data_IF_773972172953
#
_entry.id   IF_773972172953
#
_cell.length_a   1.000
_cell.length_b   1.000
_cell.length_c   1.000
_cell.angle_alpha   90.00
_cell.angle_beta   90.00
_cell.angle_gamma   90.00
#
_symmetry.space_group_name_H-M   'P 1'
#
loop_
_entity.id
_entity.type
_entity.pdbx_description
1 polymer ?
#
# COMPACT_ATOMS: atom_id res chain seq x y z
N UNK A 1 -3.04 7.24 39.31
CA UNK A 1 -2.21 6.60 39.88
C UNK A 1 -1.49 8.09 40.18
N UNK A 2 -0.49 8.33 40.98
CA UNK A 2 0.31 9.36 41.38
C UNK A 2 0.94 9.79 39.97
N UNK A 3 1.56 11.07 40.08
CA UNK A 3 2.61 11.78 39.10
C UNK A 3 4.11 10.51 39.46
N UNK A 4 4.15 10.41 40.93
CA UNK A 4 5.06 10.12 41.03
C UNK A 4 6.19 8.98 40.66
N UNK A 5 4.95 7.96 40.18
CA UNK A 5 5.53 6.94 39.01
C UNK A 5 6.26 7.27 38.04
N UNK A 6 6.12 7.89 37.36
CA UNK A 6 6.52 8.39 36.45
C UNK A 6 7.87 8.55 36.27
N UNK A 7 8.83 9.06 37.86
CA UNK A 7 10.29 9.37 37.78
C UNK A 7 11.02 7.59 37.63
N UNK A 8 10.74 6.36 38.06
CA UNK A 8 10.88 5.46 38.03
C UNK A 8 11.72 4.86 36.62
N UNK A 9 10.80 5.46 35.29
CA UNK A 9 10.56 5.30 33.98
C UNK A 9 11.90 5.59 33.14
N UNK A 10 12.62 6.71 33.78
CA UNK A 10 13.41 7.32 32.65
C UNK A 10 12.84 8.37 31.79
N UNK A 11 12.05 8.59 31.74
CA UNK A 11 11.21 9.51 30.77
C UNK A 11 11.39 11.13 31.10
N UNK A 12 11.96 11.74 30.07
CA UNK A 12 12.48 13.19 30.25
C UNK A 12 11.03 13.90 30.74
N UNK A 13 11.08 15.00 32.37
CA UNK A 13 9.96 15.48 32.41
C UNK A 13 9.82 16.85 31.25
N UNK A 14 10.39 17.06 30.24
CA UNK A 14 10.34 18.49 29.22
C UNK A 14 9.72 18.15 28.22
N UNK A 15 8.55 17.71 27.82
CA UNK A 15 8.79 17.95 25.97
C UNK A 15 9.37 19.05 25.37
N UNK A 16 10.58 18.95 24.80
CA UNK A 16 10.93 19.59 23.65
C UNK A 16 9.88 19.80 22.47
N UNK A 17 9.53 21.00 22.52
CA UNK A 17 8.83 21.08 21.22
C UNK A 17 9.87 21.46 19.66
N UNK A 18 9.65 21.11 18.52
CA UNK A 18 10.24 21.56 17.33
C UNK A 18 10.10 22.63 17.34
N UNK A 19 9.60 23.79 17.45
CA UNK A 19 9.46 25.37 17.52
C UNK A 19 10.59 26.11 18.80
N UNK A 20 10.63 25.17 19.57
CA UNK A 20 11.74 25.72 20.43
C UNK A 20 13.33 25.21 20.44
N UNK A 21 14.28 24.67 19.28
CA UNK A 21 14.83 23.29 19.70
C UNK A 21 16.40 23.92 19.77
N UNK A 22 16.92 23.31 20.69
CA UNK A 22 18.21 23.33 21.53
C UNK A 22 19.68 22.29 20.74
N UNK A 23 20.39 23.15 20.65
CA UNK A 23 21.81 22.05 19.74
C UNK A 23 21.23 22.66 18.44
N UNK A 24 22.87 21.56 17.48
CA UNK A 24 22.65 21.58 16.22
C UNK A 24 21.51 21.18 15.73
N UNK A 25 20.59 21.57 14.55
CA UNK A 25 19.18 20.64 14.23
C UNK A 25 19.34 20.51 12.92
N UNK A 26 20.83 20.98 12.45
CA UNK A 26 21.24 20.30 10.58
C UNK A 26 21.22 19.02 10.53
N UNK A 27 20.16 18.93 9.61
CA UNK A 27 19.65 17.22 9.10
C UNK A 27 20.79 15.90 8.69
N UNK A 28 20.57 15.01 8.97
CA UNK A 28 21.82 14.18 8.70
C UNK A 28 21.43 13.67 7.00
N UNK A 29 22.68 14.23 6.38
CA UNK A 29 23.05 14.39 5.17
C UNK A 29 22.23 13.26 4.49
N UNK A 30 21.50 13.44 3.20
CA UNK A 30 20.85 12.41 2.43
C UNK A 30 20.75 12.62 1.48
N UNK A 31 21.40 12.04 0.31
CA UNK A 31 20.90 12.18 -1.50
C UNK A 31 19.49 11.44 -1.70
N UNK A 32 18.46 11.92 -2.05
CA UNK A 32 17.76 11.03 -2.89
C UNK A 32 17.68 10.96 -3.82
N UNK A 33 18.15 9.34 -4.50
CA UNK A 33 18.04 8.78 -5.75
C UNK A 33 19.22 8.67 -6.08
N UNK A 34 20.57 8.55 -5.26
CA UNK A 34 21.86 8.28 -5.45
C UNK A 34 21.61 6.66 -5.55
N UNK A 35 22.69 6.16 -6.34
CA UNK A 35 22.88 4.83 -6.46
C UNK A 35 23.27 3.88 -5.79
N UNK A 36 23.84 3.87 -4.80
CA UNK A 36 24.43 3.32 -3.64
C UNK A 36 24.00 4.09 -1.99
N UNK A 37 23.65 2.79 -1.61
CA UNK A 37 22.99 3.34 -0.22
C UNK A 37 23.56 3.95 0.64
N UNK A 38 25.04 3.70 0.81
CA UNK A 38 25.99 4.93 1.62
C UNK A 38 26.10 6.44 1.13
N UNK A 39 25.84 6.51 -0.07
CA UNK A 39 26.13 7.73 -0.74
C UNK A 39 25.00 8.65 -0.51
N UNK A 40 23.38 7.52 -0.37
CA UNK A 40 21.76 7.54 -0.17
C UNK A 40 21.27 8.65 1.52
N UNK A 41 22.74 7.71 2.27
CA UNK A 41 22.68 7.96 3.36
C UNK A 41 21.23 7.53 4.25
N UNK A 42 21.13 7.08 5.39
CA UNK A 42 19.66 6.58 5.90
C UNK A 42 18.59 7.24 6.18
N UNK A 43 17.57 6.62 6.59
CA UNK A 43 16.39 7.39 6.94
C UNK A 43 16.27 7.09 8.57
N UNK A 44 16.45 8.32 9.34
CA UNK A 44 16.70 8.32 10.36
C UNK A 44 15.20 9.55 10.97
N UNK A 45 14.41 9.20 11.30
CA UNK A 45 13.29 10.07 12.35
C UNK A 45 13.63 10.32 13.92
N UNK A 46 14.70 10.06 14.25
CA UNK A 46 15.24 10.33 15.68
C UNK A 46 14.25 10.65 16.55
N UNK A 47 13.85 9.63 17.92
CA UNK A 47 12.81 10.23 18.75
C UNK A 47 13.81 10.25 19.82
N UNK A 48 15.29 10.05 20.23
CA UNK A 48 16.45 9.93 21.34
C UNK A 48 17.48 10.32 21.02
N UNK A 49 18.51 10.72 21.80
CA UNK A 49 19.95 10.92 21.29
C UNK A 49 20.24 12.51 21.23
N UNK A 50 20.78 13.27 20.25
CA UNK A 50 20.95 14.42 19.91
C UNK A 50 19.84 15.18 19.00
N UNK A 51 19.20 14.54 18.75
CA UNK A 51 17.91 15.28 18.39
C UNK A 51 17.79 14.89 16.57
N UNK A 52 18.95 14.74 15.83
CA UNK A 52 19.28 14.77 14.51
C UNK A 52 18.63 13.91 14.01
N UNK A 53 17.89 14.20 12.63
CA UNK A 53 17.14 13.49 11.90
C UNK A 53 16.89 14.50 10.74
N UNK A 54 16.63 13.62 9.37
CA UNK A 54 15.82 13.52 8.49
C UNK A 54 14.71 13.47 7.66
N UNK A 55 14.32 12.95 8.28
CA UNK A 55 13.02 12.71 7.49
C UNK A 55 11.69 12.80 8.58
N UNK A 56 10.53 13.64 8.63
CA UNK A 56 9.68 14.46 9.47
C UNK A 56 8.54 12.75 9.30
N UNK A 57 8.17 13.02 11.04
CA UNK A 57 7.18 12.14 11.36
C UNK A 57 8.17 10.61 12.04
N UNK A 58 7.40 9.55 12.04
CA UNK A 58 8.34 8.15 12.74
C UNK A 58 8.03 7.11 11.91
N UNK A 59 9.42 5.97 12.54
CA UNK A 59 9.31 4.68 11.62
C UNK A 59 7.83 4.20 12.33
N UNK A 60 7.96 2.82 11.43
CA UNK A 60 6.37 2.14 11.99
C UNK A 60 5.26 2.46 11.54
N UNK A 61 5.43 3.40 10.38
CA UNK A 61 3.82 4.24 9.85
C UNK A 61 2.82 4.11 10.73
N UNK A 62 1.88 3.37 10.04
CA UNK A 62 0.06 3.06 10.90
C UNK A 62 0.66 3.10 12.13
N UNK A 63 1.51 1.95 12.75
CA UNK A 63 1.56 1.90 13.83
C UNK A 63 2.16 2.84 14.97
N UNK A 64 2.77 3.93 14.35
CA UNK A 64 3.52 4.52 15.00
C UNK A 64 2.71 4.89 16.22
N UNK A 65 1.48 5.61 16.24
CA UNK A 65 0.70 5.70 17.45
C UNK A 65 0.23 4.62 18.67
N UNK A 66 0.11 3.80 18.29
CA UNK A 66 0.36 2.23 18.95
C UNK A 66 1.15 1.85 19.64
N UNK A 67 3.04 2.10 18.89
CA UNK A 67 4.19 1.93 19.73
C UNK A 67 4.39 3.36 20.64
N UNK A 68 3.64 4.49 20.44
CA UNK A 68 3.55 5.54 21.61
C UNK A 68 3.30 5.47 22.50
N UNK A 69 1.70 4.56 22.35
CA UNK A 69 0.74 3.71 23.28
C UNK A 69 1.37 2.84 24.35
N UNK A 70 2.21 2.11 23.65
CA UNK A 70 3.30 1.21 24.42
C UNK A 70 4.05 1.88 24.79
N UNK A 71 5.08 3.04 24.35
CA UNK A 71 5.45 3.61 25.66
C UNK A 71 5.06 4.46 26.50
N UNK A 72 3.91 4.88 26.61
CA UNK A 72 3.46 5.90 27.61
C UNK A 72 2.71 4.51 28.81
N UNK A 73 2.39 3.24 28.46
CA UNK A 73 1.53 1.95 28.98
C UNK A 73 2.70 1.57 29.80
N UNK A 74 3.75 1.96 29.34
CA UNK A 74 5.50 0.81 30.51
C UNK A 74 5.73 0.02 29.32
N UNK A 75 4.96 -0.45 28.48
CA UNK A 75 5.50 -1.95 27.46
C UNK A 75 6.22 -1.67 26.83
N UNK A 76 7.21 -0.62 26.49
CA UNK A 76 7.97 -0.39 25.79
C UNK A 76 8.57 0.60 26.42
N UNK A 77 9.65 0.26 26.76
CA UNK A 77 11.43 1.11 26.23
C UNK A 77 11.54 1.92 25.56
N UNK A 78 11.10 3.74 25.33
CA UNK A 78 11.20 4.62 24.23
C UNK A 78 13.05 4.33 23.65
N UNK A 79 13.93 4.00 24.55
CA UNK A 79 15.28 4.25 24.17
C UNK A 79 16.20 2.29 23.76
N UNK A 80 15.06 1.50 23.63
CA UNK A 80 15.62 0.36 23.00
C UNK A 80 15.15 0.29 21.98
N UNK A 81 17.21 -0.50 21.35
CA UNK A 81 17.41 -0.39 19.91
C UNK A 81 16.95 -1.87 19.68
N UNK A 82 16.30 -1.71 18.18
CA UNK A 82 15.89 -3.07 18.27
C UNK A 82 17.19 -4.37 17.54
N UNK A 83 17.41 -5.05 18.55
CA UNK A 83 18.31 -6.45 17.31
C UNK A 83 17.97 -7.08 16.09
N UNK A 84 18.51 -6.73 15.01
CA UNK A 84 18.59 -7.18 13.71
C UNK A 84 19.19 -7.79 12.97
N UNK A 85 20.18 -8.58 14.52
CA UNK A 85 20.46 -9.84 13.82
C UNK A 85 19.59 -11.00 13.23
N UNK A 86 20.83 -11.32 12.18
CA UNK A 86 19.39 -12.47 10.89
C UNK A 86 18.17 -11.52 10.49
N UNK A 87 18.06 -10.61 10.32
CA UNK A 87 16.63 -10.06 10.09
C UNK A 87 17.43 -9.91 8.23
N UNK A 88 18.07 -10.00 7.81
CA UNK A 88 18.24 -9.60 6.51
C UNK A 88 17.20 -10.38 5.32
N UNK A 89 16.59 -10.05 4.30
CA UNK A 89 16.11 -10.80 3.53
C UNK A 89 16.31 -12.14 2.97
N UNK A 90 15.52 -12.83 2.85
CA UNK A 90 15.09 -13.99 2.23
C UNK A 90 15.52 -14.44 1.05
N UNK A 91 15.37 -13.26 0.10
CA UNK A 91 15.53 -13.11 -0.74
C UNK A 91 15.80 -11.94 -1.32
N UNK A 92 17.19 -11.94 -2.61
CA UNK A 92 17.60 -10.48 -3.34
C UNK A 92 16.51 -9.79 -3.98
N UNK A 93 16.26 -8.26 -3.84
CA UNK A 93 15.55 -7.16 -4.80
C UNK A 93 16.46 -6.50 -4.56
N UNK A 94 17.05 -6.44 -6.34
CA UNK A 94 17.71 -5.27 -7.03
C UNK A 94 18.86 -5.45 -6.68
N UNK A 95 20.01 -4.41 -6.59
CA UNK A 95 19.36 -2.72 -7.52
C UNK A 95 18.63 -2.87 -8.52
N UNK A 96 17.97 -2.36 -8.82
CA UNK A 96 17.67 -1.90 -10.25
C UNK A 96 17.83 -0.48 -10.57
N UNK A 97 17.76 -0.01 -12.09
CA UNK A 97 18.03 1.17 -11.79
C UNK A 97 17.30 2.39 -11.55
N UNK A 98 16.43 1.82 -11.74
CA UNK A 98 14.75 3.10 -11.21
C UNK A 98 15.09 3.24 -9.87
N UNK A 99 15.82 2.57 -8.75
CA UNK A 99 16.27 3.39 -7.59
C UNK A 99 17.02 4.46 -7.60
N UNK A 100 17.92 4.69 -8.81
CA UNK A 100 18.53 5.92 -9.27
C UNK A 100 18.19 6.81 -9.74
N UNK A 101 16.77 7.22 -10.12
CA UNK A 101 15.93 7.93 -10.53
C UNK A 101 15.07 8.87 -9.71
N UNK A 102 15.32 9.87 -9.24
CA UNK A 102 14.68 10.92 -7.84
C UNK A 102 13.27 10.38 -8.22
N UNK A 103 12.89 10.35 -9.49
CA UNK A 103 11.66 11.40 -9.64
C UNK A 103 10.67 9.80 -9.85
N UNK A 104 11.60 7.85 -10.01
CA UNK A 104 10.93 7.37 -10.59
C UNK A 104 10.58 6.78 -9.01
N UNK A 105 10.85 6.50 -8.31
CA UNK A 105 10.13 5.73 -6.73
C UNK A 105 9.99 7.40 -5.68
N UNK A 106 9.29 7.56 -5.85
CA UNK A 106 8.88 9.00 -4.43
C UNK A 106 7.84 8.30 -3.23
N UNK A 107 7.49 6.85 -3.14
CA UNK A 107 6.98 7.04 -2.00
C UNK A 107 7.15 5.55 -0.97
N UNK A 108 8.27 5.24 -1.27
CA UNK A 108 8.94 4.32 -0.51
C UNK A 108 10.49 4.46 -0.50
N UNK A 109 11.16 3.51 0.52
CA UNK A 109 12.35 3.60 0.74
C UNK A 109 12.99 2.45 -0.22
N UNK A 110 13.74 2.65 -1.28
CA UNK A 110 14.79 1.07 -2.58
C UNK A 110 15.38 0.55 -1.75
N UNK A 111 15.99 1.19 -0.53
CA UNK A 111 17.03 0.30 0.46
C UNK A 111 16.40 -0.26 1.63
N UNK A 112 15.35 0.32 2.02
CA UNK A 112 14.43 -0.18 3.58
C UNK A 112 14.71 -1.78 3.87
N UNK A 113 14.97 -2.42 2.79
CA UNK A 113 15.13 -3.79 3.32
C UNK A 113 16.68 -4.20 3.56
N UNK A 114 17.44 -3.44 3.44
CA UNK A 114 19.08 -3.37 3.54
C UNK A 114 19.63 -2.63 4.44
N UNK A 115 19.01 -2.36 5.42
CA UNK A 115 19.16 -1.18 6.75
C UNK A 115 20.88 -2.15 7.14
N UNK A 116 20.54 -3.57 7.68
CA UNK A 116 21.21 -3.87 8.84
C UNK A 116 22.28 -4.23 8.05
N UNK A 117 22.46 -4.30 6.48
CA UNK A 117 23.68 -4.61 5.41
C UNK A 117 24.22 -3.20 5.37
N UNK A 118 23.59 -2.29 5.11
CA UNK A 118 24.43 -0.75 4.43
C UNK A 118 24.69 0.22 5.45
N UNK A 119 23.80 -0.05 6.92
CA UNK A 119 24.03 0.90 7.30
C UNK A 119 24.61 0.37 9.07
N UNK A 120 25.41 -0.87 9.10
CA UNK A 120 25.72 -1.40 10.15
C UNK A 120 26.59 -0.64 11.36
N UNK A 121 27.23 0.07 10.57
CA UNK A 121 28.00 1.39 11.17
C UNK A 121 26.95 2.63 12.16
N UNK A 122 26.69 2.63 11.54
CA UNK A 122 25.56 3.67 11.59
C UNK A 122 24.36 3.41 12.92
N UNK A 123 24.08 1.87 12.88
CA UNK A 123 23.64 1.29 14.29
C UNK A 123 24.63 1.00 14.97
N UNK A 124 25.20 0.98 15.09
CA UNK A 124 27.18 0.56 16.03
C UNK A 124 26.88 2.15 16.93
N UNK A 125 27.03 2.95 16.41
CA UNK A 125 27.26 4.72 16.90
C UNK A 125 25.63 4.71 17.43
N UNK A 126 24.73 4.02 17.32
CA UNK A 126 23.23 4.20 17.90
C UNK A 126 22.37 5.33 17.27
N UNK A 127 22.24 5.44 16.09
CA UNK A 127 21.46 5.66 14.88
C UNK A 127 20.31 5.09 15.17
N UNK A 128 19.28 5.91 15.22
CA UNK A 128 17.73 5.01 15.09
C UNK A 128 17.40 4.85 13.38
N UNK A 129 17.79 4.13 12.64
CA UNK A 129 17.94 3.51 11.30
C UNK A 129 16.88 2.14 12.00
N UNK A 130 15.85 2.06 11.08
CA UNK A 130 14.43 0.95 11.33
C UNK A 130 15.05 0.74 9.48
N UNK A 131 14.49 -0.71 9.42
CA UNK A 131 13.84 -1.40 8.07
C UNK A 131 12.41 -0.55 7.83
N UNK A 132 11.94 -0.57 6.63
CA UNK A 132 11.07 0.16 6.00
C UNK A 132 10.23 -1.15 5.45
N UNK A 133 11.16 -1.77 4.63
CA UNK A 133 10.67 -2.72 4.05
C UNK A 133 11.10 -4.62 4.70
N UNK A 134 10.28 -5.46 4.49
CA UNK A 134 10.83 -7.06 4.95
C UNK A 134 10.48 -7.89 4.22
N UNK A 135 11.38 -8.78 3.52
CA UNK A 135 11.07 -10.02 2.78
C UNK A 135 11.13 -11.01 3.17
N UNK A 136 10.30 -12.18 3.00
CA UNK A 136 10.43 -13.47 3.77
C UNK A 136 9.56 -14.36 2.86
N UNK A 137 9.62 -15.69 3.19
CA UNK A 137 8.63 -17.01 2.57
C UNK A 137 7.65 -17.10 3.33
N UNK A 138 6.34 -17.26 2.73
CA UNK A 138 5.15 -17.93 3.45
C UNK A 138 4.85 -19.04 2.64
N UNK A 139 3.57 -19.57 3.48
CA UNK A 139 2.70 -20.39 2.46
C UNK A 139 1.16 -19.56 2.68
N UNK A 140 0.62 -19.52 1.66
CA UNK A 140 -1.06 -19.05 1.59
C UNK A 140 -2.33 -20.19 1.69
N UNK A 141 -3.17 -20.08 2.84
CA UNK A 141 -3.92 -20.95 2.95
C UNK A 141 -5.17 -19.98 2.80
N UNK A 142 -5.62 -20.53 1.31
CA UNK A 142 -7.52 -19.78 0.67
C UNK A 142 -8.12 -20.97 0.79
N UNK A 143 -9.39 -20.46 1.55
CA UNK A 143 -10.27 -21.40 1.34
C UNK A 143 -10.77 -21.79 0.34
N UNK A 144 -10.65 -20.99 -0.73
CA UNK A 144 -11.18 -21.16 -2.33
C UNK A 144 -10.42 -22.18 -2.30
N UNK A 145 -9.24 -22.19 -2.46
CA UNK A 145 -8.64 -23.46 -3.16
C UNK A 145 -7.96 -24.91 -2.36
N UNK A 146 -8.52 -24.72 -0.87
CA UNK A 146 -8.40 -25.55 -0.30
C UNK A 146 -9.77 -26.58 -0.50
N UNK A 147 -10.94 -26.19 -0.57
CA UNK A 147 -12.52 -26.35 -0.87
C UNK A 147 -12.75 -26.60 -1.90
N UNK A 148 -12.64 -25.58 -3.05
CA UNK A 148 -13.22 -25.16 -3.99
C UNK A 148 -12.69 -26.43 -4.97
N UNK A 149 -14.26 -26.95 -5.74
CA UNK A 149 -14.05 -27.86 -6.74
C UNK A 149 -13.96 -27.16 -7.90
N UNK A 150 -14.40 -26.39 -8.00
CA UNK A 150 -14.23 -25.00 -8.81
C UNK A 150 -12.95 -24.59 -9.74
N UNK A 151 -11.68 -23.99 -8.62
CA UNK A 151 -10.49 -23.93 -8.78
C UNK A 151 -9.91 -25.25 -10.34
N UNK A 152 -9.50 -24.91 -10.97
CA UNK A 152 -9.09 -25.24 -12.02
C UNK A 152 -7.56 -25.40 -12.22
N UNK A 153 -6.81 -25.02 -11.08
CA UNK A 153 -5.26 -25.36 -10.41
C UNK A 153 -4.81 -26.27 -10.42
N UNK A 154 -3.97 -27.17 -11.28
CA UNK A 154 -3.23 -28.05 -10.90
C UNK A 154 -2.42 -28.35 -9.92
N UNK A 155 -2.26 -28.96 -8.65
CA UNK A 155 -1.32 -29.43 -7.84
C UNK A 155 -0.08 -30.03 -8.76
N UNK A 156 1.25 -29.12 -8.35
CA UNK A 156 2.17 -29.05 -8.85
C UNK A 156 3.97 -29.70 -7.79
N UNK A 157 2.77 -29.36 -7.01
CA UNK A 157 4.05 -29.81 -5.49
C UNK A 157 5.35 -28.40 -5.08
N UNK A 158 5.26 -27.46 -6.00
CA UNK A 158 6.41 -26.59 -5.89
C UNK A 158 5.59 -24.80 -5.61
N UNK A 159 4.61 -24.51 -6.68
CA UNK A 159 3.89 -23.36 -6.47
C UNK A 159 2.65 -23.73 -5.95
N UNK A 160 1.95 -24.31 -5.81
CA UNK A 160 0.73 -25.15 -5.46
C UNK A 160 0.89 -26.27 -4.58
N UNK A 161 0.92 -26.54 -3.54
CA UNK A 161 0.89 -28.09 -3.01
C UNK A 161 -0.10 -28.66 -2.50
N UNK A 162 0.58 -30.12 -1.95
CA UNK A 162 -0.96 -31.35 -2.25
C UNK A 162 -1.67 -30.78 -0.95
N UNK A 163 -1.43 -29.97 -0.06
CA UNK A 163 -2.18 -29.36 0.78
C UNK A 163 -3.47 -28.37 0.54
N UNK A 164 -3.20 -27.95 -0.72
CA UNK A 164 -3.38 -26.64 -0.95
C UNK A 164 -3.28 -25.44 -0.65
N UNK A 165 -2.27 -25.45 -0.33
CA UNK A 165 -1.03 -24.56 0.16
C UNK A 165 -0.36 -23.94 -0.61
N UNK A 166 0.03 -22.21 -0.95
CA UNK A 166 0.69 -22.39 -1.73
C UNK A 166 1.92 -21.27 -1.63
N UNK A 167 3.45 -21.70 -1.86
CA UNK A 167 4.17 -21.33 -1.82
C UNK A 167 4.55 -19.72 -1.96
N UNK A 168 5.17 -18.45 -1.18
CA UNK A 168 4.99 -17.20 -2.16
C UNK A 168 6.51 -16.85 -1.32
N UNK A 169 7.03 -15.67 -1.85
CA UNK A 169 8.07 -14.89 -0.94
C UNK A 169 6.98 -13.36 -1.13
N UNK A 170 6.92 -12.97 0.12
CA UNK A 170 6.10 -12.03 0.80
C UNK A 170 7.06 -10.48 1.11
N UNK A 171 6.40 -9.86 0.74
CA UNK A 171 6.89 -8.42 1.16
C UNK A 171 6.34 -7.84 1.68
N UNK A 172 6.50 -7.17 2.78
CA UNK A 172 5.91 -5.92 3.71
C UNK A 172 6.37 -4.66 3.48
N UNK A 173 5.68 -3.70 3.29
CA UNK A 173 6.27 -2.00 3.00
C UNK A 173 5.56 -1.18 3.93
N UNK A 174 6.28 0.07 4.24
CA UNK A 174 6.03 0.79 5.24
C UNK A 174 6.24 1.92 4.11
N UNK A 175 5.15 3.36 4.29
CA UNK A 175 5.27 4.26 3.41
C UNK A 175 6.40 5.30 3.66
N UNK A 176 7.16 5.83 2.70
CA UNK A 176 8.66 6.88 2.85
C UNK A 176 8.30 7.55 1.53
N UNK A 177 8.17 9.22 2.34
CA UNK A 177 7.75 10.26 0.69
C UNK A 177 8.74 10.74 0.92
N UNK A 178 9.21 10.83 -0.62
CA UNK A 178 10.05 12.13 -0.53
C UNK A 178 9.20 13.38 -1.23
N UNK A 179 9.21 14.53 -0.51
CA UNK A 179 8.26 15.18 -0.77
C UNK A 179 7.97 16.12 -1.64
N UNK A 180 9.53 16.12 -2.81
CA UNK A 180 9.55 17.08 -3.86
C UNK A 180 8.74 16.04 -4.97
N UNK A 181 9.26 14.55 -4.99
CA UNK A 181 8.96 13.75 -6.05
C UNK A 181 7.08 13.46 -5.85
N UNK A 182 6.84 13.54 -4.47
CA UNK A 182 5.13 13.07 -3.94
C UNK A 182 4.41 14.73 -5.12
N UNK A 183 4.74 15.97 -4.46
CA UNK A 183 4.62 16.96 -5.11
C UNK A 183 4.36 17.21 -6.47
N UNK A 184 5.43 17.06 -7.05
CA UNK A 184 5.11 16.68 -8.77
C UNK A 184 4.38 15.37 -9.44
N UNK A 185 4.54 14.75 -8.76
CA UNK A 185 3.22 13.58 -9.19
C UNK A 185 2.06 14.00 -9.12
N UNK A 186 2.01 14.95 -8.07
CA UNK A 186 0.45 15.42 -8.19
C UNK A 186 0.05 16.59 -8.57
N UNK A 187 1.13 17.39 -9.44
CA UNK A 187 1.25 18.30 -10.18
C UNK A 187 1.24 19.94 -9.02
N UNK A 188 1.79 19.62 -8.23
CA UNK A 188 1.53 20.61 -6.95
C UNK A 188 3.12 21.16 -6.42
N UNK A 189 3.25 22.67 -5.80
CA UNK A 189 4.70 23.21 -4.93
C UNK A 189 4.73 22.08 -4.26
N UNK A 190 5.91 21.88 -3.98
CA UNK A 190 6.36 21.40 -2.57
C UNK A 190 5.92 22.08 -1.49
N UNK A 191 6.14 22.78 -1.22
CA UNK A 191 5.05 24.30 -0.69
C UNK A 191 3.79 23.81 -0.34
N UNK A 192 3.25 23.89 -1.07
CA UNK A 192 1.41 23.56 -1.31
C UNK A 192 1.27 22.37 -0.40
N UNK A 193 2.04 21.57 -0.57
CA UNK A 193 1.65 20.22 -0.70
C UNK A 193 1.56 20.09 0.77
N UNK A 194 2.88 20.59 1.37
CA UNK A 194 3.61 20.57 2.43
C UNK A 194 2.38 21.23 3.71
N UNK A 195 2.42 22.24 3.21
CA UNK A 195 0.85 23.38 3.91
C UNK A 195 -0.61 22.38 3.94
N UNK A 196 -0.92 21.78 3.05
CA UNK A 196 -2.54 21.41 2.70
C UNK A 196 -2.24 20.00 3.53
N UNK A 197 -1.44 19.18 3.77
CA UNK A 197 -0.71 18.06 4.88
C UNK A 197 -0.87 18.33 6.15
N UNK A 198 -0.54 19.60 6.57
CA UNK A 198 0.12 20.59 7.96
C UNK A 198 -1.62 20.72 8.18
N UNK A 199 -2.44 20.98 7.35
CA UNK A 199 -3.61 21.75 7.82
C UNK A 199 -4.88 20.98 7.62
N UNK A 200 -4.81 19.89 7.07
CA UNK A 200 -5.25 18.90 7.12
C UNK A 200 -5.27 17.60 8.01
N UNK A 201 -4.55 17.77 8.58
CA UNK A 201 -4.38 16.65 9.55
C UNK A 201 -4.33 16.79 10.88
N UNK A 202 -5.02 18.11 11.13
CA UNK A 202 -5.09 19.24 12.14
C UNK A 202 -3.78 19.81 12.71
N UNK A 203 -2.66 20.16 12.08
CA UNK A 203 -1.02 20.81 12.66
C UNK A 203 -0.18 19.43 13.17
N UNK A 204 -0.82 18.07 12.97
CA UNK A 204 0.13 16.77 13.87
C UNK A 204 1.59 17.30 13.21
N UNK A 205 1.92 17.78 11.98
CA UNK A 205 3.28 17.40 11.55
C UNK A 205 3.76 18.78 11.45
N UNK A 206 3.90 19.60 12.37
CA UNK A 206 4.41 21.31 12.42
C UNK A 206 6.03 21.27 11.22
N UNK A 207 6.76 20.10 11.58
CA UNK A 207 7.92 19.66 10.43
C UNK A 207 7.84 20.11 9.43
N UNK A 208 6.16 20.24 8.29
CA UNK A 208 6.27 20.51 7.34
C UNK A 208 6.39 21.94 6.71
N UNK A 209 5.85 22.71 7.63
CA UNK A 209 6.32 23.68 8.11
C UNK A 209 7.29 24.68 8.14
N UNK A 210 7.87 24.08 9.04
CA UNK A 210 9.00 24.49 10.06
C UNK A 210 10.14 24.29 9.18
N UNK A 211 10.16 22.93 9.22
CA UNK A 211 11.81 22.57 8.31
C UNK A 211 11.56 22.24 7.04
N UNK A 212 11.50 22.93 5.67
CA UNK A 212 12.13 23.22 4.57
C UNK A 212 13.12 22.07 3.92
N UNK A 213 14.02 21.69 5.06
CA UNK A 213 15.33 21.09 4.72
C UNK A 213 15.24 19.74 5.12
N UNK A 214 13.90 19.58 5.65
CA UNK A 214 13.51 17.75 5.52
C UNK A 214 12.73 17.32 4.49
N UNK A 215 13.24 16.72 3.40
CA UNK A 215 12.72 15.99 2.45
C UNK A 215 12.00 14.96 2.51
N UNK A 216 12.51 14.24 3.38
CA UNK A 216 11.42 12.82 3.52
C UNK A 216 10.36 12.99 4.53
N UNK A 217 9.18 11.90 4.10
CA UNK A 217 8.21 12.13 5.14
C UNK A 217 8.01 10.75 5.41
N UNK A 218 7.56 10.21 6.74
CA UNK A 218 7.03 8.75 6.95
C UNK A 218 5.42 9.03 7.19
N UNK A 219 4.60 9.11 6.35
CA UNK A 219 3.17 9.07 6.61
C UNK A 219 2.71 8.46 7.79
N UNK A 220 1.73 8.48 8.64
CA UNK A 220 1.40 7.43 9.26
C UNK A 220 0.04 6.66 8.79
N UNK A 221 0.52 6.76 7.61
CA UNK A 221 -0.73 5.18 6.61
C UNK A 221 -0.75 4.27 6.71
N UNK A 222 -1.80 3.20 5.83
CA UNK A 222 -1.45 2.09 5.85
C UNK A 222 -0.71 1.69 4.50
N UNK A 223 0.49 0.59 5.00
CA UNK A 223 1.25 0.02 3.95
C UNK A 223 1.00 -0.79 3.03
N UNK A 224 1.91 -1.59 1.79
CA UNK A 224 1.61 -2.89 1.15
C UNK A 224 1.73 -3.84 1.25
N UNK A 225 1.46 -5.05 0.92
CA UNK A 225 2.15 -5.96 1.30
C UNK A 225 2.06 -6.82 -0.19
N UNK A 226 3.09 -7.45 -0.81
CA UNK A 226 3.19 -8.22 -1.61
C UNK A 226 2.85 -9.69 -1.68
N UNK A 227 2.56 -10.13 -3.25
CA UNK A 227 3.25 -11.96 -2.99
C UNK A 227 3.66 -12.22 -4.19
N UNK A 228 4.77 -12.55 -4.11
CA UNK A 228 5.11 -12.85 -5.38
C UNK A 228 4.89 -14.15 -5.94
N UNK A 229 4.76 -14.91 -6.68
CA UNK A 229 4.24 -16.18 -7.00
C UNK A 229 5.80 -16.88 -7.63
N UNK A 230 6.09 -17.92 -7.58
CA UNK A 230 6.90 -18.57 -8.74
C UNK A 230 8.53 -18.08 -8.14
N UNK A 231 9.23 -17.16 -9.02
CA UNK A 231 10.54 -17.58 -8.49
C UNK A 231 10.57 -15.56 -9.33
N UNK A 232 10.63 -15.31 -7.95
CA UNK A 232 11.32 -13.50 -7.60
C UNK A 232 12.02 -13.08 -9.19
N UNK A 233 13.34 -13.80 -9.09
CA UNK A 233 14.20 -13.13 -10.33
C UNK A 233 13.47 -12.92 -11.65
N UNK A 234 12.23 -13.52 -11.57
CA UNK A 234 11.89 -13.69 -13.19
C UNK A 234 11.05 -12.39 -13.18
N UNK A 235 10.69 -11.58 -12.58
CA UNK A 235 10.14 -10.09 -12.08
C UNK A 235 10.81 -9.28 -13.36
N UNK A 236 12.15 -9.30 -13.09
CA UNK A 236 12.70 -9.00 -14.75
C UNK A 236 13.17 -9.18 -15.69
N UNK A 237 12.69 -11.11 -16.11
CA UNK A 237 13.69 -11.40 -17.23
C UNK A 237 12.48 -11.24 -18.02
N UNK A 238 12.29 -10.07 -18.93
CA UNK A 238 11.64 -10.12 -20.25
C UNK A 238 11.76 -11.29 -20.98
N UNK A 239 11.97 -12.88 -21.25
CA UNK A 239 11.72 -13.71 -21.57
C UNK A 239 11.10 -14.07 -20.89
N UNK A 240 10.37 -14.19 -19.60
CA UNK A 240 9.31 -14.84 -18.91
C UNK A 240 8.40 -13.71 -19.25
N UNK A 241 6.74 -14.41 -18.72
CA UNK A 241 5.61 -13.71 -18.57
C UNK A 241 5.12 -13.19 -17.41
N UNK A 242 4.83 -11.99 -16.72
CA UNK A 242 4.74 -11.78 -15.21
C UNK A 242 3.05 -11.77 -15.95
N UNK A 243 2.43 -12.37 -14.71
CA UNK A 243 0.91 -11.85 -14.63
C UNK A 243 0.73 -10.97 -12.88
N UNK A 244 -0.02 -9.64 -13.55
CA UNK A 244 0.15 -8.95 -11.93
C UNK A 244 -0.84 -8.56 -11.44
N UNK A 245 -1.78 -8.17 -10.54
CA UNK A 245 -2.99 -7.98 -9.64
C UNK A 245 -2.12 -6.89 -8.93
N UNK A 246 -2.76 -5.74 -8.78
CA UNK A 246 -3.20 -4.58 -7.59
C UNK A 246 -4.30 -4.04 -7.08
N UNK A 247 -4.09 -4.84 -5.74
CA UNK A 247 -5.48 -4.67 -4.67
C UNK A 247 -5.55 -3.51 -4.00
N UNK A 248 -6.58 -3.53 -3.74
CA UNK A 248 -6.56 -2.05 -2.69
C UNK A 248 -7.17 -2.51 -1.68
N UNK A 249 -7.84 -2.48 -0.35
CA UNK A 249 -7.80 -3.29 0.50
C UNK A 249 -9.43 -2.96 0.93
N UNK A 250 -10.01 -3.95 1.52
CA UNK A 250 -11.42 -4.08 1.43
C UNK A 250 -11.79 -4.92 2.27
N UNK A 251 -11.39 -4.57 3.85
CA UNK A 251 -11.93 -5.47 5.27
C UNK A 251 -13.10 -6.46 4.83
N UNK A 252 -14.21 -6.09 5.01
CA UNK A 252 -15.76 -6.45 4.85
C UNK A 252 -15.73 -7.46 3.59
N UNK A 253 -14.97 -7.74 2.56
CA UNK A 253 -14.69 -8.35 1.64
C UNK A 253 -13.93 -9.20 1.94
N UNK A 254 -12.70 -8.66 1.49
CA UNK A 254 -11.18 -9.64 1.80
C UNK A 254 -11.34 -10.41 2.96
N UNK A 255 -11.76 -10.48 4.20
CA UNK A 255 -11.66 -10.98 5.12
C UNK A 255 -13.32 -12.16 5.18
N UNK A 256 -14.05 -11.24 5.07
CA UNK A 256 -15.41 -11.56 5.61
C UNK A 256 -16.05 -12.23 4.65
N UNK A 257 -15.78 -12.07 2.89
CA UNK A 257 -16.85 -12.84 2.37
C UNK A 257 -18.10 -11.97 1.26
N UNK A 258 -17.97 -10.31 2.14
CA UNK A 258 -19.18 -9.56 1.65
C UNK A 258 -19.53 -9.97 0.46
N UNK A 259 -21.06 -9.42 -0.02
CA UNK A 259 -21.90 -9.97 -1.28
C UNK A 259 -21.65 -8.49 -2.02
N UNK A 260 -21.74 -7.67 -1.37
CA UNK A 260 -21.96 -6.00 -1.64
C UNK A 260 -21.05 -5.64 -2.77
N UNK A 261 -19.90 -6.17 -3.09
CA UNK A 261 -18.94 -6.09 -3.82
C UNK A 261 -18.33 -7.11 -4.36
N UNK A 262 -17.25 -6.69 -5.05
CA UNK A 262 -15.93 -7.76 -5.84
C UNK A 262 -14.99 -7.49 -5.71
N UNK A 263 -14.93 -7.06 -4.26
CA UNK A 263 -13.57 -7.15 -4.07
C UNK A 263 -12.69 -8.46 -3.86
N UNK A 264 -13.46 -9.05 -2.98
CA UNK A 264 -12.44 -10.28 -2.66
C UNK A 264 -12.74 -11.82 -4.10
N UNK A 265 -13.80 -11.90 -4.85
CA UNK A 265 -13.72 -12.73 -5.85
C UNK A 265 -12.38 -12.21 -6.74
N UNK A 266 -12.80 -10.83 -6.72
CA UNK A 266 -11.77 -10.37 -8.16
C UNK A 266 -9.74 -11.13 -6.70
N UNK A 267 -10.18 -10.36 -5.65
CA UNK A 267 -8.66 -10.95 -5.40
C UNK A 267 -8.51 -12.22 -5.33
N UNK A 268 -9.09 -13.25 -5.14
CA UNK A 268 -9.36 -15.09 -5.39
C UNK A 268 -8.67 -15.19 -6.82
N UNK A 269 -9.64 -14.53 -7.95
CA UNK A 269 -9.04 -14.84 -9.38
C UNK A 269 -7.84 -14.16 -9.46
N UNK A 270 -6.96 -12.68 -8.93
CA UNK A 270 -5.89 -12.44 -9.40
C UNK A 270 -4.79 -13.53 -9.08
N UNK A 271 -4.86 -14.15 -7.48
CA UNK A 271 -3.88 -15.16 -6.88
C UNK A 271 -4.17 -16.38 -8.19
N UNK A 272 -5.39 -16.81 -8.56
CA UNK A 272 -5.43 -17.84 -9.41
C UNK A 272 -4.92 -17.40 -10.55
N UNK A 273 -4.93 -16.54 -11.10
CA UNK A 273 -4.05 -16.10 -12.47
C UNK A 273 -2.83 -16.20 -12.17
N UNK A 274 -2.01 -15.69 -10.91
CA UNK A 274 -0.64 -15.13 -10.68
C UNK A 274 -0.27 -16.57 -10.75
N UNK A 275 -0.90 -17.81 -9.61
CA UNK A 275 -0.18 -19.15 -9.71
C UNK A 275 -0.61 -19.98 -10.61
N UNK A 276 -1.54 -19.63 -11.83
CA UNK A 276 -1.29 -20.54 -12.97
C UNK A 276 0.02 -19.75 -13.79
N UNK A 277 0.81 -18.64 -14.06
CA UNK A 277 1.42 -17.94 -14.66
C UNK A 277 3.11 -18.54 -13.65
N UNK A 278 3.03 -18.63 -12.38
CA UNK A 278 4.15 -19.19 -11.89
C UNK A 278 4.10 -20.35 -12.14
N UNK A 279 2.87 -21.46 -12.61
CA UNK A 279 3.06 -23.04 -12.86
C UNK A 279 3.73 -22.83 -14.38
N UNK A 280 3.30 -22.25 -15.01
CA UNK A 280 3.53 -22.13 -16.98
C UNK A 280 4.87 -21.44 -17.02
N UNK A 281 5.94 -21.84 -15.69
CA UNK A 281 7.13 -21.45 -16.04
C UNK A 281 7.50 -19.36 -16.05
N UNK A 282 6.41 -18.59 -15.85
CA UNK A 282 6.69 -17.64 -15.82
C UNK A 282 6.51 -17.32 -14.23
N UNK A 283 5.87 -15.96 -13.80
CA UNK A 283 6.36 -15.15 -12.62
C UNK A 283 4.51 -14.41 -12.07
N UNK A 284 4.16 -14.98 -10.89
CA UNK A 284 2.94 -14.26 -10.64
C UNK A 284 3.14 -12.81 -9.23
N UNK A 285 2.08 -11.52 -9.80
CA UNK A 285 2.66 -10.69 -8.32
C UNK A 285 1.30 -10.19 -7.79
N UNK A 286 1.16 -10.09 -6.62
CA UNK A 286 -0.40 -9.63 -6.24
C UNK A 286 0.28 -8.53 -5.04
N UNK A 287 -0.07 -7.47 -5.59
CA UNK A 287 0.16 -5.95 -4.22
C UNK A 287 -0.88 -5.60 -4.05
N UNK A 288 -0.83 -5.93 -2.47
CA UNK A 288 -2.08 -5.28 -1.43
C UNK A 288 -1.97 -4.23 -0.58
N UNK A 289 -2.44 -3.21 -1.00
CA UNK A 289 -2.44 -2.09 -0.82
C UNK A 289 -3.33 -1.68 0.54
N UNK A 290 -2.72 -1.22 1.59
CA UNK A 290 -4.11 -1.16 2.56
C UNK A 290 -4.62 0.33 2.92
N UNK A 291 -5.64 0.64 1.56
CA UNK A 291 -6.18 1.71 1.26
C UNK A 291 -8.29 1.70 1.37
N UNK A 292 -8.17 1.11 2.15
CA UNK A 292 -9.83 1.17 2.79
C UNK A 292 -10.63 2.10 2.04
N UNK A 293 -11.90 1.97 1.41
CA UNK A 293 -12.58 2.36 0.97
C UNK A 293 -12.29 3.90 0.30
N UNK A 294 -11.33 3.11 -0.84
CA UNK A 294 -10.74 4.38 -1.59
C UNK A 294 -10.20 5.05 -0.91
N UNK A 295 -9.80 4.85 0.37
CA UNK A 295 -8.76 5.46 0.50
C UNK A 295 -9.92 6.55 1.68
N UNK A 296 -11.08 6.02 1.60
CA UNK A 296 -11.94 7.56 2.82
C UNK A 296 -11.99 6.54 3.94
N UNK A 297 -11.66 5.25 4.24
CA UNK A 297 -11.82 4.72 5.17
C UNK A 297 -13.50 3.73 5.18
N UNK A 298 -13.37 2.98 6.22
CA UNK A 298 -14.96 1.76 6.36
C UNK A 298 -15.67 2.33 6.60
N UNK A 299 -15.94 3.58 7.47
CA UNK A 299 -16.96 4.48 8.26
C UNK A 299 -17.96 4.99 7.41
N UNK A 300 -17.03 5.70 6.33
CA UNK A 300 -17.71 6.98 5.41
C UNK A 300 -18.50 5.93 4.10
N UNK A 301 -17.57 4.17 3.44
CA UNK A 301 -18.18 3.35 2.89
C UNK A 301 -19.30 3.02 3.21
N UNK A 302 -19.75 2.92 4.80
CA UNK A 302 -20.91 2.23 4.85
C UNK A 302 -21.83 3.23 5.25
N UNK A 303 -21.35 4.61 5.38
CA UNK A 303 -22.69 5.37 5.13
C UNK A 303 -23.14 5.63 3.80
N UNK A 304 -22.29 5.34 2.56
CA UNK A 304 -22.33 5.65 1.35
C UNK A 304 -23.35 4.40 0.89
N UNK A 305 -22.94 2.79 1.55
CA UNK A 305 -23.77 1.96 1.43
C UNK A 305 -25.37 1.96 2.11
N UNK A 306 -25.67 2.84 2.93
CA UNK A 306 -26.73 3.10 3.77
C UNK A 306 -27.22 3.94 3.14
N UNK A 307 -27.19 4.95 2.63
CA UNK A 307 -27.58 6.00 1.88
C UNK A 307 -27.83 5.40 0.69
N UNK A 308 -26.86 4.51 -0.67
CA UNK A 308 -27.30 3.81 -1.76
C UNK A 308 -28.47 2.86 -1.50
N UNK A 309 -28.75 2.10 -0.57
CA UNK A 309 -30.14 1.00 0.31
C UNK A 309 -30.79 1.94 0.21
N UNK A 310 -30.90 3.09 0.69
CA UNK A 310 -32.05 4.05 1.43
C UNK A 310 -32.78 5.15 0.76
N UNK A 311 -32.16 5.73 -0.26
CA UNK A 311 -32.39 6.32 -1.10
C UNK A 311 -33.82 5.75 -1.88
N UNK A 312 -34.42 6.52 -2.53
CA UNK A 312 -35.57 6.45 -3.76
C UNK A 312 -35.34 5.91 -5.13
N UNK A 313 -36.25 4.53 -4.35
CA UNK A 313 -35.95 3.57 -6.21
C UNK A 313 -34.75 2.64 -5.23
N UNK A 314 -34.08 1.42 -4.17
CA UNK A 314 -33.61 1.61 -3.77
C UNK A 314 -31.94 1.24 -4.42
N UNK A 315 -30.93 0.68 -4.04
CA UNK A 315 -29.85 0.51 -4.67
C UNK A 315 -29.64 0.35 -5.96
N UNK A 316 -29.22 1.32 -6.97
CA UNK A 316 -29.12 1.58 -8.22
C UNK A 316 -28.44 2.00 -9.42
N UNK A 317 -27.85 0.87 -10.27
CA UNK A 317 -26.42 1.73 -10.59
C UNK A 317 -26.29 3.03 -11.04
N UNK A 318 -27.37 3.62 -11.71
CA UNK A 318 -27.49 5.10 -12.47
C UNK A 318 -26.91 6.41 -11.08
N UNK A 319 -27.57 5.69 -9.59
CA UNK A 319 -27.28 6.95 -8.81
C UNK A 319 -25.76 6.56 -8.00
N UNK A 320 -24.65 5.37 -8.10
CA UNK A 320 -23.89 4.76 -7.40
C UNK A 320 -22.67 5.86 -6.75
N UNK A 321 -22.18 6.49 -8.55
CA UNK A 321 -21.00 7.65 -7.47
C UNK A 321 -21.43 8.54 -7.05
N UNK A 322 -23.05 9.24 -7.49
CA UNK A 322 -23.61 10.36 -7.26
C UNK A 322 -23.84 10.40 -5.42
N UNK A 323 -24.05 8.99 -4.98
CA UNK A 323 -24.32 8.74 -3.87
C UNK A 323 -23.16 8.48 -2.91
N UNK A 324 -21.68 8.27 -3.36
CA UNK A 324 -20.54 8.30 -3.47
C UNK A 324 -20.48 9.98 -3.04
N UNK A 325 -20.44 10.93 -3.95
CA UNK A 325 -19.96 12.49 -3.74
C UNK A 325 -20.48 12.89 -3.22
N UNK A 326 -22.06 12.89 -2.52
CA UNK A 326 -23.12 13.25 -1.55
C UNK A 326 -22.57 12.88 -0.33
N UNK A 327 -21.82 12.31 -0.24
CA UNK A 327 -21.44 11.67 0.92
C UNK A 327 -19.76 11.85 1.25
N UNK A 328 -18.99 11.99 0.45
CA UNK A 328 -17.67 11.94 0.68
C UNK A 328 -17.05 12.97 0.02
N UNK A 329 -17.97 13.87 -0.84
CA UNK A 329 -17.51 15.25 -1.40
C UNK A 329 -16.60 14.76 -2.23
N UNK A 330 -16.32 13.86 -3.02
CA UNK A 330 -15.28 13.03 -4.21
C UNK A 330 -15.46 11.79 -4.82
N UNK A 331 -15.82 11.18 -5.74
CA UNK A 331 -15.89 9.61 -6.02
C UNK A 331 -14.57 8.77 -5.49
N UNK A 332 -13.96 9.55 -5.41
CA UNK A 332 -12.43 8.49 -5.24
C UNK A 332 -11.38 9.50 -4.87
N UNK A 333 -10.25 8.92 -3.75
CA UNK A 333 -9.41 9.83 -3.31
C UNK A 333 -7.65 8.89 -2.89
N UNK A 334 -8.31 7.95 -3.74
CA UNK A 334 -7.18 7.07 -3.87
C UNK A 334 -5.81 7.59 -5.13
N UNK A 335 -4.64 7.97 -4.67
CA UNK A 335 -3.38 8.53 -4.73
C UNK A 335 -2.87 6.98 -5.97
N UNK A 336 -3.31 6.76 -7.02
CA UNK A 336 -2.91 5.72 -8.33
C UNK A 336 -1.66 5.96 -8.63
N UNK A 337 -1.31 7.64 -8.22
CA UNK A 337 -0.17 8.28 -9.07
C UNK A 337 0.85 7.73 -8.33
N UNK A 338 1.08 7.20 -6.72
CA UNK A 338 1.65 6.59 -6.34
C UNK A 338 2.11 4.73 -6.49
N UNK A 339 1.32 4.36 -6.55
CA UNK A 339 0.75 2.81 -7.23
C UNK A 339 1.76 2.40 -7.99
N UNK A 340 2.56 2.97 -9.06
CA UNK A 340 4.06 2.40 -10.09
C UNK A 340 4.92 2.20 -9.09
N UNK A 341 5.33 2.83 -8.12
CA UNK A 341 6.13 2.90 -7.22
C UNK A 341 7.16 1.38 -6.84
N UNK A 342 6.27 0.84 -6.29
CA UNK A 342 6.46 -0.80 -6.03
C UNK A 342 6.69 -1.03 -6.90
N UNK A 343 6.73 -1.22 -8.33
CA UNK A 343 6.84 -1.68 -9.56
C UNK A 343 7.99 -2.04 -9.86
N UNK A 344 8.29 -0.49 -9.71
CA UNK A 344 9.51 0.35 -9.85
C UNK A 344 10.55 -0.19 -9.45
N UNK A 345 9.95 -0.34 -7.32
CA UNK A 345 11.13 -0.94 -6.79
C UNK A 345 11.16 -2.33 -7.15
N UNK A 346 10.62 -2.82 -7.35
CA UNK A 346 11.07 -4.67 -8.16
C UNK A 346 11.38 -4.74 -9.43
N UNK A 347 12.08 -3.39 -10.05
CA UNK A 347 13.00 -3.71 -11.32
C UNK A 347 11.85 -3.35 -12.62
N UNK A 348 10.17 -4.01 -12.21
CA UNK A 348 9.51 -4.13 -13.21
C UNK A 348 9.17 -3.16 -14.59
N UNK A 349 9.68 -3.46 -15.76
CA UNK A 349 8.76 -2.51 -17.03
C UNK A 349 8.13 -2.97 -18.03
N UNK A 350 7.46 -4.25 -17.44
CA UNK A 350 6.35 -4.80 -18.67
C UNK A 350 5.34 -5.56 -18.07
N UNK A 351 4.23 -5.46 -17.88
CA UNK A 351 3.40 -6.48 -17.61
C UNK A 351 2.54 -7.48 -18.54
N UNK A 352 2.81 -8.52 -18.67
CA UNK A 352 2.01 -9.50 -20.16
C UNK A 352 0.44 -9.54 -19.65
N UNK A 353 0.22 -9.60 -18.42
CA UNK A 353 -1.42 -9.76 -17.97
C UNK A 353 -1.52 -9.26 -16.98
N UNK A 354 -2.09 -8.04 -17.03
CA UNK A 354 -2.75 -7.05 -15.58
C UNK A 354 -4.24 -7.45 -15.20
N UNK A 355 -4.34 -7.94 -14.21
CA UNK A 355 -5.63 -8.42 -14.05
C UNK A 355 -6.34 -7.01 -13.19
N UNK A 356 -6.92 -6.44 -13.76
CA UNK A 356 -7.69 -5.45 -13.24
C UNK A 356 -8.33 -4.28 -14.75
N UNK A 357 -9.83 -3.98 -14.60
CA UNK A 357 -10.61 -3.23 -15.10
C UNK A 357 -10.38 -1.75 -14.51
N UNK A 358 -9.69 -1.40 -13.71
CA UNK A 358 -9.45 0.02 -13.83
C UNK A 358 -8.54 0.73 -14.27
N UNK A 359 -9.01 1.86 -14.75
CA UNK A 359 -8.66 2.55 -15.83
C UNK A 359 -7.71 3.48 -15.11
N UNK A 360 -7.97 4.17 -13.77
CA UNK A 360 -7.08 4.58 -12.95
C UNK A 360 -5.50 3.94 -12.69
N UNK A 361 -5.47 2.96 -12.97
CA UNK A 361 -4.75 1.77 -12.04
C UNK A 361 -3.21 1.89 -13.72
N UNK A 362 -4.33 1.71 -14.52
CA UNK A 362 -3.88 1.21 -16.07
C UNK A 362 -2.70 2.30 -16.24
N UNK A 363 -3.75 3.89 -16.41
CA UNK A 363 -3.29 4.76 -16.87
C UNK A 363 -1.82 5.21 -15.60
N UNK A 364 -1.88 5.22 -14.36
CA UNK A 364 -0.53 4.93 -13.39
C UNK A 364 0.38 4.56 -13.72
N UNK A 365 0.09 2.96 -14.57
CA UNK A 365 1.22 2.34 -14.64
C UNK A 365 2.03 3.23 -15.83
N UNK A 366 1.02 2.69 -16.87
CA UNK A 366 1.41 3.58 -18.40
C UNK A 366 2.26 4.47 -18.35
N UNK A 367 1.78 5.97 -17.70
CA UNK A 367 2.28 7.36 -17.51
C UNK A 367 3.57 6.89 -16.66
N UNK A 368 3.76 5.80 -16.08
CA UNK A 368 4.95 5.57 -15.20
C UNK A 368 6.46 4.52 -16.31
N UNK A 369 5.58 4.25 -17.36
CA UNK A 369 6.60 3.93 -18.47
C UNK A 369 6.55 2.23 -18.43
N UNK A 370 5.66 1.71 -17.53
CA UNK A 370 5.29 0.51 -17.32
C UNK A 370 4.38 0.24 -18.95
N UNK A 371 4.95 -1.15 -19.37
CA UNK A 371 4.49 -1.44 -20.72
C UNK A 371 3.25 -2.57 -20.04
N UNK A 372 2.00 -2.89 -20.52
CA UNK A 372 0.71 -3.51 -19.84
C UNK A 372 0.37 -4.07 -21.22
N UNK A 373 0.18 -5.22 -21.29
CA UNK A 373 0.18 -6.10 -22.66
C UNK A 373 -1.52 -6.40 -22.16
N UNK A 374 -1.88 -7.65 -21.78
CA UNK A 374 -3.32 -7.70 -21.54
C UNK A 374 -3.84 -7.29 -20.41
N UNK A 375 -5.17 -6.89 -20.32
CA UNK A 375 -6.24 -6.47 -19.37
C UNK A 375 -7.02 -7.83 -18.79
N UNK A 376 -7.33 -8.46 -18.11
CA UNK A 376 -7.75 -9.47 -17.62
C UNK A 376 -9.13 -9.07 -16.45
N UNK A 377 -10.31 -9.08 -16.99
CA UNK A 377 -11.38 -8.78 -15.80
C UNK A 377 -11.93 -9.91 -15.54
N UNK A 378 -12.19 -9.87 -14.21
CA UNK A 378 -13.24 -10.60 -13.70
C UNK A 378 -14.33 -11.58 -14.14
N UNK A 379 -14.10 -12.62 -14.41
CA UNK A 379 -15.37 -13.50 -14.47
C UNK A 379 -16.72 -13.48 -13.90
N UNK A 380 -17.50 -13.14 -15.27
CA UNK A 380 -18.94 -13.13 -14.85
C UNK A 380 -19.74 -13.86 -13.53
N UNK A 381 -19.52 -14.74 -13.76
CA UNK A 381 -19.84 -16.08 -12.34
C UNK A 381 -19.27 -15.65 -11.32
N UNK A 382 -17.98 -15.25 -10.76
CA UNK A 382 -17.48 -14.87 -10.09
C UNK A 382 -18.13 -13.69 -9.42
N UNK A 383 -19.19 -12.29 -10.12
CA UNK A 383 -19.59 -11.73 -9.64
C UNK A 383 -20.64 -11.95 -8.75
N UNK A 384 -21.37 -11.47 -7.28
CA UNK A 384 -22.21 -11.84 -6.78
C UNK A 384 -23.35 -10.83 -7.24
N UNK A 385 -24.31 -11.40 -6.60
CA UNK A 385 -25.38 -10.82 -7.39
C UNK A 385 -26.26 -9.55 -6.79
N UNK A 386 -25.98 -9.13 -5.88
CA UNK A 386 -25.90 -7.64 -5.19
C UNK A 386 -24.34 -6.68 -5.80
N UNK A 387 -23.73 -7.25 -5.79
CA UNK A 387 -22.79 -6.24 -6.70
C UNK A 387 -22.61 -6.11 -8.23
N UNK A 388 -23.67 -6.39 -8.61
CA UNK A 388 -24.11 -6.35 -10.11
C UNK A 388 -23.92 -4.62 -10.30
N UNK A 389 -25.18 -4.21 -9.16
CA UNK A 389 -24.90 -2.77 -9.17
C UNK A 389 -23.56 -2.17 -9.19
N UNK A 390 -22.68 -2.40 -8.41
CA UNK A 390 -21.17 -1.60 -8.58
C UNK A 390 -20.94 -2.16 -10.00
N UNK A 391 -20.98 -3.38 -10.37
CA UNK A 391 -20.43 -3.78 -11.63
C UNK A 391 -20.85 -2.82 -13.23
N UNK A 392 -21.88 -2.78 -12.84
CA UNK A 392 -22.52 -1.99 -13.79
C UNK A 392 -22.18 -0.64 -13.52
N UNK A 393 -22.12 0.27 -12.51
CA UNK A 393 -22.01 1.13 -12.46
C UNK A 393 -20.14 1.83 -12.76
N UNK A 394 -19.64 0.83 -12.15
CA UNK A 394 -18.14 0.81 -12.84
C UNK A 394 -18.12 0.68 -14.31
N UNK A 395 -18.52 -0.03 -15.76
CA UNK A 395 -18.72 0.09 -16.75
C UNK A 395 -18.70 0.73 -17.11
N UNK A 396 -20.00 1.90 -17.02
CA UNK A 396 -20.74 2.75 -17.48
C UNK A 396 -19.58 4.02 -17.14
N UNK A 397 -19.21 4.15 -15.83
CA UNK A 397 -17.61 5.14 -15.69
C UNK A 397 -16.79 4.86 -16.09
N UNK A 398 -16.42 4.09 -17.61
CA UNK A 398 -15.47 3.93 -18.18
C UNK A 398 -14.03 2.46 -17.89
N UNK A 399 -14.32 2.05 -16.46
CA UNK A 399 -14.07 0.59 -16.76
C UNK A 399 -13.90 -0.43 -17.73
N UNK A 400 -12.72 -0.46 -17.72
CA UNK A 400 -12.46 -1.97 -18.99
C UNK A 400 -13.41 -2.97 -18.84
N UNK A 401 -13.97 -3.34 -19.81
CA UNK A 401 -15.28 -4.58 -19.96
C UNK A 401 -14.47 -5.13 -21.43
N UNK A 402 -14.64 -6.31 -21.46
CA UNK A 402 -14.88 -6.61 -22.73
C UNK A 402 -15.87 -6.64 -23.64
N UNK A 403 -16.93 -6.63 -22.87
CA UNK A 403 -18.38 -6.08 -23.37
C UNK A 403 -19.15 -5.13 -23.45
N UNK A 404 -20.21 -4.63 -24.43
CA UNK A 404 -20.17 -3.46 -24.72
C UNK A 404 -21.02 -2.80 -23.43
N UNK A 405 -20.46 -1.35 -23.21
CA UNK A 405 -20.82 -0.02 -22.45
C UNK A 405 -22.44 -0.46 -21.93
N UNK A 406 -22.42 -0.91 -20.51
CA UNK A 406 -23.99 -0.47 -20.09
C UNK A 406 -25.32 0.76 -20.81
N UNK A 407 -26.45 1.03 -21.29
CA UNK A 407 -27.00 1.99 -21.47
C UNK A 407 -27.78 2.39 -20.19
N UNK A 408 -27.71 3.42 -20.27
CA UNK A 408 -29.02 4.20 -19.61
C UNK A 408 -29.70 3.87 -18.89
N UNK A 409 -30.81 3.03 -19.94
CA UNK A 409 -31.71 1.95 -19.32
C UNK A 409 -31.31 0.96 -18.87
N UNK A 410 -30.22 0.36 -18.74
CA UNK A 410 -29.61 -1.36 -18.21
C UNK A 410 -29.08 -0.65 -16.77
N UNK A 411 -28.89 0.68 -17.35
CA UNK A 411 -28.14 0.92 -15.48
C UNK A 411 -29.46 1.39 -14.55
N UNK A 412 -30.89 1.89 -14.53
CA UNK A 412 -31.74 1.87 -13.85
C UNK A 412 -32.46 0.63 -13.44
N UNK A 413 -31.90 -0.32 -14.77
CA UNK A 413 -32.44 -1.96 -13.99
C UNK A 413 -32.06 -2.60 -13.05
N UNK A 414 -30.82 -2.26 -12.86
CA UNK A 414 -29.62 -3.03 -11.74
C UNK A 414 -30.02 -2.65 -10.90
N UNK A 415 -30.65 -2.94 -9.94
CA UNK A 415 -30.69 -3.60 -8.38
C UNK A 415 -30.17 -3.95 -7.47
N UNK A 416 -30.12 -3.68 -6.58
CA UNK A 416 -29.52 -4.07 -5.23
C UNK A 416 -30.55 -4.72 -4.52
N UNK A 417 -30.32 -5.32 -3.41
CA UNK A 417 -30.81 -6.08 -2.34
C UNK A 417 -31.69 -4.72 -1.81
N UNK A 418 -32.74 -5.45 -1.22
CA UNK A 418 -33.68 -3.89 -0.50
C UNK A 418 -33.09 -4.54 1.04
N UNK A 419 -33.35 -3.30 1.61
CA UNK A 419 -32.37 -3.60 3.40
C UNK A 419 -33.21 -4.56 4.02
N UNK A 420 -34.95 -4.43 3.89
CA UNK A 420 -35.88 -5.32 4.34
C UNK A 420 -35.81 -6.95 4.10
N UNK A 421 -35.04 -7.34 3.38
CA UNK A 421 -34.18 -8.29 3.11
C UNK A 421 -32.60 -8.85 3.42
N UNK A 422 -32.52 -8.56 4.24
CA UNK A 422 -31.36 -9.15 4.93
C UNK A 422 -32.02 -9.41 6.88
#
# INVERSE_FOLDING_TARGET
MSEDHAAASGRPRHIVLNSHPTGDQSPIAMHWGASEAVARGPIVTNLSGDGRHNAIGTHSGSYSIYRALAVAAGALDPSHRPDLTNTAPVTAIGPHPQWSDPNCIVSLDPYGHLVSQCFAEQLETGLDVRPSIAVTRARLSLPELIHSTQSNLAVDGKVLLESGEINVTKVAIEPVWHLPGVAERFGLKERELRRILFEQTGGMFSDLVTRNDLKVFLPPIGGMTLYIFGNPDYLVDDSRRLTCRVHDECNGSDVFGSDICTCRPYLVHGIEECVREAQNDGVGLVVYNRKEGRALGEVTKFLVYNARKRQDGGDRADAYFERTECIAGVQDVRFQELMPDVLNWLGITRIDRFVSMSNMKYDALTMQGIDVGERVSIPDELIPEDAQVEMEAKKAAGYYSPDDVPSTTDLSRTRGRHLENY
#
